data_IF_896515123644
#
_entry.id   IF_896515123644
#
_cell.length_a   1.000
_cell.length_b   1.000
_cell.length_c   1.000
_cell.angle_alpha   90.00
_cell.angle_beta   90.00
_cell.angle_gamma   90.00
#
_symmetry.space_group_name_H-M   'P 1'
#
loop_
_entity.id
_entity.type
_entity.pdbx_description
1 polymer ?
#
# COMPACT_ATOMS: atom_id res chain seq x y z
N UNK A 1 -13.48 65.22 -10.06
CA UNK A 1 -14.37 65.43 -11.41
C UNK A 1 -15.23 64.04 -11.98
N UNK A 2 -16.46 63.75 -11.84
CA UNK A 2 -17.75 64.37 -11.13
C UNK A 2 -17.99 63.17 -11.25
N UNK A 3 -19.43 62.55 -10.40
CA UNK A 3 -20.69 62.22 -10.63
C UNK A 3 -20.57 60.72 -11.34
N UNK A 4 -21.55 59.77 -10.92
CA UNK A 4 -22.80 59.63 -10.26
C UNK A 4 -24.13 59.49 -11.09
N UNK A 5 -24.76 58.73 -10.32
CA UNK A 5 -26.22 58.38 -10.80
C UNK A 5 -27.26 58.23 -12.08
N UNK A 6 -27.91 56.96 -12.09
CA UNK A 6 -29.09 56.71 -12.21
C UNK A 6 -30.17 56.93 -13.49
N UNK A 7 -31.13 56.19 -13.78
CA UNK A 7 -32.43 56.23 -13.17
C UNK A 7 -32.86 55.39 -15.15
N UNK A 8 -33.74 54.39 -14.63
CA UNK A 8 -34.97 54.40 -14.94
C UNK A 8 -35.95 55.09 -15.35
N UNK A 9 -36.73 54.02 -16.66
CA UNK A 9 -38.04 54.18 -17.21
C UNK A 9 -38.20 52.98 -18.21
N UNK A 10 -39.02 52.36 -18.29
CA UNK A 10 -40.56 52.23 -18.09
C UNK A 10 -41.32 52.39 -18.95
N UNK A 11 -42.54 51.71 -20.03
CA UNK A 11 -42.78 51.52 -20.66
C UNK A 11 -43.91 49.91 -21.10
N UNK A 12 -45.09 50.31 -20.29
CA UNK A 12 -46.26 49.31 -20.61
C UNK A 12 -46.27 48.24 -21.18
N UNK A 13 -47.44 47.42 -20.47
CA UNK A 13 -48.75 46.80 -20.54
C UNK A 13 -49.15 46.14 -22.27
N UNK A 14 -48.89 44.59 -21.70
CA UNK A 14 -50.40 43.79 -21.56
C UNK A 14 -51.37 43.58 -23.11
N UNK A 15 -51.90 42.45 -23.15
CA UNK A 15 -51.86 41.00 -23.06
C UNK A 15 -52.69 40.11 -24.56
N UNK A 16 -52.59 38.87 -24.16
CA UNK A 16 -53.49 37.45 -24.82
C UNK A 16 -53.62 37.31 -26.44
N UNK A 17 -53.12 36.48 -25.82
CA UNK A 17 -53.01 35.18 -27.16
C UNK A 17 -52.61 33.72 -26.93
N UNK A 18 -53.38 32.93 -26.41
CA UNK A 18 -53.17 31.47 -26.05
C UNK A 18 -53.20 30.86 -26.86
N UNK A 19 -52.92 29.22 -27.15
CA UNK A 19 -51.74 28.13 -27.05
C UNK A 19 -51.40 27.38 -28.41
N UNK A 20 -49.73 27.80 -28.89
CA UNK A 20 -49.96 26.30 -29.79
C UNK A 20 -48.92 25.73 -28.53
N UNK A 21 -49.51 24.41 -28.44
CA UNK A 21 -48.81 22.91 -28.47
C UNK A 21 -47.80 22.94 -28.83
N UNK A 22 -46.84 22.61 -28.50
CA UNK A 22 -45.37 21.90 -29.07
C UNK A 22 -45.04 20.90 -28.00
N UNK A 23 -44.60 19.61 -28.18
CA UNK A 23 -44.57 18.34 -27.19
C UNK A 23 -43.52 18.54 -26.86
N UNK A 24 -43.01 18.13 -25.27
CA UNK A 24 -42.04 18.25 -24.49
C UNK A 24 -41.45 16.91 -24.99
N UNK A 25 -39.78 17.00 -24.76
CA UNK A 25 -38.77 15.90 -25.18
C UNK A 25 -38.98 14.96 -24.10
N UNK A 26 -38.68 13.30 -24.48
CA UNK A 26 -38.46 12.85 -23.73
C UNK A 26 -38.09 12.54 -22.40
N UNK A 27 -39.02 12.00 -21.46
CA UNK A 27 -37.98 11.75 -19.98
C UNK A 27 -37.15 10.82 -20.61
N UNK A 28 -35.76 10.50 -19.86
CA UNK A 28 -34.61 9.45 -20.20
C UNK A 28 -34.93 8.45 -19.27
N UNK A 29 -35.55 7.13 -19.79
CA UNK A 29 -35.69 6.01 -19.09
C UNK A 29 -34.89 5.38 -17.63
N UNK A 30 -35.37 5.59 -16.68
CA UNK A 30 -35.36 4.79 -15.41
C UNK A 30 -34.29 3.20 -16.20
N UNK A 31 -33.06 2.90 -15.64
CA UNK A 31 -32.83 1.20 -15.68
C UNK A 31 -33.90 0.19 -14.67
N UNK A 32 -34.26 -0.62 -15.13
CA UNK A 32 -35.01 -1.55 -14.41
C UNK A 32 -33.98 -2.37 -13.24
N UNK A 33 -34.16 -1.84 -12.01
CA UNK A 33 -33.49 -2.58 -10.97
C UNK A 33 -33.74 -4.16 -11.22
N UNK A 34 -32.54 -5.03 -12.07
CA UNK A 34 -32.96 -6.71 -12.23
C UNK A 34 -32.51 -7.24 -10.41
N UNK A 35 -34.21 -7.66 -10.26
CA UNK A 35 -34.13 -8.66 -8.78
C UNK A 35 -33.31 -10.09 -9.01
N UNK A 36 -32.52 -10.51 -8.66
CA UNK A 36 -32.95 -12.21 -8.27
C UNK A 36 -31.19 -12.84 -8.70
N UNK A 37 -30.71 -13.04 -6.95
CA UNK A 37 -29.36 -13.87 -6.58
C UNK A 37 -29.43 -15.24 -7.89
N UNK A 38 -28.66 -14.99 -9.18
CA UNK A 38 -28.22 -16.24 -9.56
C UNK A 38 -27.33 -15.85 -10.75
N UNK A 39 -25.95 -16.02 -10.12
CA UNK A 39 -24.72 -15.89 -11.26
C UNK A 39 -23.73 -15.13 -10.61
N UNK A 40 -23.04 -15.88 -9.54
CA UNK A 40 -21.91 -15.13 -8.90
C UNK A 40 -20.39 -15.87 -9.73
N UNK A 41 -20.63 -17.25 -10.44
CA UNK A 41 -19.75 -17.52 -11.16
C UNK A 41 -18.87 -17.35 -12.21
N UNK A 42 -20.51 -16.98 -13.14
CA UNK A 42 -20.07 -16.38 -14.69
C UNK A 42 -19.75 -15.29 -14.22
N UNK A 43 -20.15 -14.28 -13.61
CA UNK A 43 -20.00 -13.43 -13.32
C UNK A 43 -17.94 -12.47 -13.51
N UNK A 44 -17.76 -13.71 -12.60
CA UNK A 44 -16.47 -13.51 -12.32
C UNK A 44 -15.06 -13.76 -12.92
N UNK A 45 -15.75 -14.79 -14.07
CA UNK A 45 -15.00 -15.30 -15.36
C UNK A 45 -14.69 -13.85 -16.41
N UNK A 46 -16.21 -13.23 -16.31
CA UNK A 46 -16.27 -12.07 -17.43
C UNK A 46 -15.94 -10.89 -17.11
N UNK A 47 -15.92 -11.00 -15.69
CA UNK A 47 -15.43 -9.70 -14.83
C UNK A 47 -13.52 -9.65 -15.04
N UNK A 48 -13.16 -11.09 -14.87
CA UNK A 48 -11.75 -11.40 -15.05
C UNK A 48 -11.43 -10.90 -16.72
N UNK A 49 -11.93 -11.56 -17.44
CA UNK A 49 -12.31 -11.52 -19.11
C UNK A 49 -12.03 -9.56 -18.95
N UNK A 50 -13.16 -8.86 -18.91
CA UNK A 50 -13.21 -7.22 -19.12
C UNK A 50 -12.15 -6.54 -18.48
N UNK A 51 -11.58 -7.32 -16.93
CA UNK A 51 -10.56 -6.26 -16.12
C UNK A 51 -9.76 -6.44 -17.03
N UNK A 52 -9.06 -7.69 -17.95
CA UNK A 52 -7.58 -8.11 -18.35
C UNK A 52 -7.47 -6.91 -19.94
N UNK A 53 -9.15 -6.83 -20.34
CA UNK A 53 -8.98 -6.24 -21.16
C UNK A 53 -9.40 -4.69 -20.98
N UNK A 54 -9.66 -4.19 -20.10
CA UNK A 54 -9.71 -2.76 -19.41
C UNK A 54 -8.18 -2.26 -18.85
N UNK A 55 -7.26 -3.56 -18.50
CA UNK A 55 -5.69 -3.36 -18.22
C UNK A 55 -5.24 -2.94 -19.50
N UNK A 56 -5.51 -3.95 -20.90
CA UNK A 56 -5.27 -3.80 -21.89
C UNK A 56 -5.17 -2.71 -23.13
N UNK A 57 -6.36 -1.77 -22.08
CA UNK A 57 -6.91 -0.76 -22.85
C UNK A 57 -6.49 -0.08 -22.52
N UNK A 58 -5.66 0.01 -21.54
CA UNK A 58 -5.10 1.11 -20.49
C UNK A 58 -3.55 1.71 -20.98
N UNK A 59 -2.90 0.24 -21.59
CA UNK A 59 -1.87 0.48 -22.34
C UNK A 59 -1.64 -0.11 -23.65
N UNK A 60 -1.20 1.66 -24.50
CA UNK A 60 -1.11 1.20 -25.86
C UNK A 60 -0.42 1.35 -26.58
N UNK A 61 0.89 0.44 -25.50
CA UNK A 61 2.07 -0.33 -25.97
C UNK A 61 2.47 -1.49 -24.99
N UNK A 62 2.43 -2.55 -25.06
CA UNK A 62 2.52 -3.66 -24.28
C UNK A 62 4.39 -4.26 -24.85
N UNK A 63 5.34 -3.90 -23.50
CA UNK A 63 6.71 -3.92 -24.34
C UNK A 63 6.68 -5.40 -23.49
N UNK A 64 7.40 -6.46 -24.52
CA UNK A 64 7.72 -7.66 -24.08
C UNK A 64 9.22 -7.71 -24.57
N UNK A 65 10.23 -7.30 -23.69
CA UNK A 65 11.57 -7.55 -23.26
C UNK A 65 12.06 -8.86 -23.39
N UNK A 66 12.69 -9.81 -23.92
CA UNK A 66 13.50 -11.47 -23.09
C UNK A 66 13.43 -10.79 -21.91
N UNK A 67 14.11 -9.92 -21.49
CA UNK A 67 14.45 -9.45 -19.73
C UNK A 67 12.91 -9.90 -19.53
N UNK A 68 12.39 -9.08 -19.49
CA UNK A 68 11.08 -8.71 -18.75
C UNK A 68 10.07 -10.00 -18.31
N UNK A 69 9.84 -10.93 -19.66
CA UNK A 69 9.39 -12.25 -19.81
C UNK A 69 10.10 -13.29 -19.20
N UNK A 70 11.50 -12.93 -18.82
CA UNK A 70 11.83 -14.05 -17.67
C UNK A 70 11.84 -13.53 -16.54
N UNK A 71 12.41 -12.32 -16.19
CA UNK A 71 12.03 -11.92 -15.07
C UNK A 71 10.56 -12.43 -14.38
N UNK A 72 9.45 -11.89 -15.09
CA UNK A 72 8.12 -12.32 -14.56
C UNK A 72 8.15 -13.73 -14.56
N UNK A 73 8.51 -14.68 -15.94
CA UNK A 73 8.35 -16.15 -15.54
C UNK A 73 8.91 -17.23 -14.44
N UNK A 74 10.38 -16.42 -14.15
CA UNK A 74 10.82 -16.36 -12.71
C UNK A 74 10.34 -16.68 -11.22
N UNK A 75 8.62 -15.77 -11.12
CA UNK A 75 8.26 -15.41 -10.49
C UNK A 75 6.95 -16.23 -10.18
N UNK A 76 6.00 -16.24 -11.25
CA UNK A 76 4.76 -16.94 -11.82
C UNK A 76 5.13 -18.75 -11.99
N UNK A 77 6.41 -19.10 -12.85
CA UNK A 77 6.84 -20.65 -13.14
C UNK A 77 8.12 -20.72 -13.07
N UNK A 78 8.56 -20.97 -12.01
CA UNK A 78 9.86 -20.93 -11.47
C UNK A 78 10.18 -22.26 -11.97
N UNK A 79 11.16 -22.59 -12.54
CA UNK A 79 11.88 -24.01 -13.28
C UNK A 79 11.65 -25.01 -12.43
N UNK A 80 10.77 -25.99 -12.06
CA UNK A 80 10.92 -27.28 -11.75
C UNK A 80 12.52 -27.43 -11.13
N UNK A 81 12.82 -28.38 -10.06
CA UNK A 81 13.60 -28.81 -9.96
C UNK A 81 14.12 -30.07 -10.72
N UNK A 82 15.56 -30.49 -11.16
CA UNK A 82 15.77 -31.51 -12.04
C UNK A 82 15.30 -32.67 -11.74
N UNK A 83 13.88 -33.68 -11.68
CA UNK A 83 13.66 -34.74 -10.96
C UNK A 83 14.60 -35.79 -11.54
N UNK A 84 14.94 -35.82 -12.70
CA UNK A 84 15.55 -36.55 -13.21
C UNK A 84 17.54 -36.46 -12.99
N UNK A 85 17.94 -37.40 -12.26
CA UNK A 85 19.62 -37.34 -12.34
C UNK A 85 20.32 -37.45 -11.04
N UNK A 86 21.60 -36.76 -10.52
CA UNK A 86 21.81 -36.77 -9.48
C UNK A 86 21.34 -35.59 -8.74
N UNK A 87 20.71 -35.41 -7.55
CA UNK A 87 19.86 -33.93 -6.79
C UNK A 87 21.21 -32.65 -7.36
N UNK A 88 20.62 -31.78 -7.73
CA UNK A 88 21.37 -30.59 -8.18
C UNK A 88 22.15 -30.24 -6.33
N UNK A 89 23.23 -29.68 -6.22
CA UNK A 89 23.53 -29.23 -4.81
C UNK A 89 22.90 -28.35 -4.55
N UNK A 90 22.14 -27.39 -5.60
CA UNK A 90 21.82 -25.93 -5.36
C UNK A 90 20.42 -26.02 -5.62
N UNK A 91 19.43 -25.43 -5.02
CA UNK A 91 18.07 -25.21 -5.96
C UNK A 91 17.75 -23.24 -5.85
N UNK A 92 16.88 -22.78 -6.68
CA UNK A 92 16.69 -21.38 -6.57
C UNK A 92 16.10 -21.17 -4.92
N UNK A 93 15.75 -21.69 -4.57
CA UNK A 93 14.95 -21.79 -2.56
C UNK A 93 16.59 -21.52 -1.84
N UNK A 94 17.43 -22.19 -2.35
CA UNK A 94 18.79 -21.52 -1.76
C UNK A 94 19.63 -20.78 -1.91
N UNK A 95 19.32 -19.86 -2.84
CA UNK A 95 19.80 -19.13 -3.87
C UNK A 95 19.29 -17.95 -3.04
N UNK A 96 17.88 -18.29 -2.83
CA UNK A 96 17.19 -16.72 -2.35
C UNK A 96 16.92 -16.95 -0.56
N UNK A 97 17.10 -17.65 0.20
CA UNK A 97 17.63 -18.35 1.23
C UNK A 97 18.79 -17.26 1.87
N UNK A 98 20.03 -17.65 0.71
CA UNK A 98 20.99 -16.75 1.09
C UNK A 98 21.14 -15.42 0.85
N UNK A 99 20.17 -15.11 -0.35
CA UNK A 99 20.29 -13.71 -0.69
C UNK A 99 19.60 -12.62 0.64
N UNK A 100 18.50 -13.53 1.20
CA UNK A 100 17.81 -13.13 2.36
C UNK A 100 18.43 -13.12 3.58
N UNK A 101 19.54 -14.27 4.06
CA UNK A 101 20.17 -14.19 5.28
C UNK A 101 21.51 -12.96 4.67
N UNK A 102 21.72 -13.15 3.44
CA UNK A 102 23.05 -11.79 3.31
C UNK A 102 22.33 -10.50 3.67
N UNK A 103 20.98 -10.33 3.25
CA UNK A 103 20.49 -8.64 3.39
C UNK A 103 19.64 -8.70 4.73
N UNK A 104 19.51 -9.49 5.60
CA UNK A 104 19.19 -9.85 7.50
C UNK A 104 20.31 -9.48 7.69
N UNK A 105 21.55 -9.43 7.42
CA UNK A 105 22.57 -9.36 8.39
C UNK A 105 23.52 -7.40 8.05
N UNK A 106 23.23 -6.78 6.82
CA UNK A 106 23.83 -5.89 6.16
C UNK A 106 22.73 -5.26 5.47
N UNK A 107 21.64 -5.19 5.34
CA UNK A 107 20.63 -4.83 4.59
C UNK A 107 20.80 -4.97 2.98
N UNK A 108 19.84 -4.31 2.18
CA UNK A 108 20.35 -4.24 0.64
C UNK A 108 20.91 -3.71 0.45
N UNK A 109 22.50 -3.27 0.77
CA UNK A 109 23.57 -2.51 0.44
C UNK A 109 24.44 -3.51 0.69
N UNK A 110 24.00 -4.14 0.78
CA UNK A 110 25.40 -5.54 1.42
C UNK A 110 24.72 -6.98 -0.09
N UNK A 111 23.49 -6.92 -0.58
CA UNK A 111 23.40 -7.81 -1.37
C UNK A 111 23.86 -7.28 -2.56
N UNK A 112 24.84 -8.85 -2.76
CA UNK A 112 25.38 -8.78 -3.96
C UNK A 112 25.81 -9.79 -4.45
N UNK A 113 25.70 -10.62 -5.91
CA UNK A 113 25.33 -11.90 -6.82
C UNK A 113 26.98 -12.60 -5.87
N UNK A 114 27.83 -11.70 -5.69
CA UNK A 114 29.12 -12.35 -5.10
C UNK A 114 29.35 -12.65 -4.06
N UNK A 115 28.65 -11.93 -3.00
CA UNK A 115 28.57 -11.91 -1.40
C UNK A 115 27.35 -13.95 -1.40
N UNK A 116 26.00 -13.60 -2.39
CA UNK A 116 25.60 -14.66 -1.90
C UNK A 116 26.38 -16.03 -2.48
N UNK A 117 26.88 -15.64 -3.35
CA UNK A 117 27.86 -17.33 -3.87
C UNK A 117 28.97 -17.41 -2.66
N UNK A 118 29.60 -16.81 -2.15
CA UNK A 118 30.25 -16.66 -0.82
C UNK A 118 29.56 -17.49 0.12
N UNK A 119 28.53 -16.70 0.64
CA UNK A 119 27.04 -17.58 1.33
C UNK A 119 27.32 -19.00 1.06
N UNK A 120 26.76 -19.26 -0.13
CA UNK A 120 26.78 -20.53 -0.38
C UNK A 120 27.80 -21.75 -0.68
N UNK A 121 29.21 -20.91 -0.34
CA UNK A 121 30.56 -21.62 -0.37
C UNK A 121 30.78 -22.35 -2.54
N UNK A 122 29.82 -21.28 -3.35
CA UNK A 122 29.85 -21.60 -4.92
C UNK A 122 30.50 -20.45 -5.40
N UNK A 123 31.10 -20.84 -6.98
CA UNK A 123 31.32 -19.86 -8.12
C UNK A 123 30.44 -18.93 -8.04
N UNK A 124 30.52 -17.31 -8.50
CA UNK A 124 29.25 -16.57 -8.94
C UNK A 124 28.88 -16.74 -9.91
N UNK A 125 29.58 -17.53 -11.02
CA UNK A 125 28.80 -17.83 -12.31
C UNK A 125 27.76 -19.05 -12.19
N UNK A 126 27.64 -19.77 -11.00
CA UNK A 126 26.65 -21.02 -10.51
C UNK A 126 25.26 -20.24 -10.15
N UNK A 127 25.19 -19.41 -9.69
CA UNK A 127 23.90 -18.50 -9.19
C UNK A 127 23.21 -17.89 -10.37
N UNK A 128 23.99 -17.45 -11.47
CA UNK A 128 23.35 -17.00 -12.82
C UNK A 128 22.38 -17.88 -13.89
N UNK A 129 22.97 -19.39 -13.21
CA UNK A 129 21.60 -20.50 -14.05
C UNK A 129 20.46 -20.57 -13.49
N UNK A 130 20.63 -19.71 -11.90
CA UNK A 130 19.12 -19.66 -11.36
C UNK A 130 18.56 -18.56 -11.10
N UNK A 131 19.25 -17.27 -11.10
CA UNK A 131 18.57 -16.03 -11.00
C UNK A 131 19.72 -15.27 -11.90
N UNK A 132 19.43 -14.21 -12.79
CA UNK A 132 19.61 -13.56 -13.49
C UNK A 132 20.41 -12.45 -13.22
N UNK A 133 20.43 -11.91 -12.08
CA UNK A 133 21.12 -10.52 -11.28
C UNK A 133 20.61 -10.74 -9.75
N UNK A 134 20.94 -9.26 -9.58
CA UNK A 134 20.34 -8.64 -8.26
C UNK A 134 18.72 -8.50 -8.27
N UNK A 135 18.31 -7.69 -8.70
CA UNK A 135 16.96 -7.30 -9.21
C UNK A 135 16.08 -8.01 -9.26
N UNK A 136 16.28 -9.40 -10.02
CA UNK A 136 14.99 -10.88 -10.10
C UNK A 136 15.86 -11.51 -8.49
N UNK A 137 16.35 -11.57 -8.07
CA UNK A 137 16.94 -11.93 -6.56
C UNK A 137 16.43 -11.22 -5.63
N UNK A 138 16.10 -9.86 -5.49
CA UNK A 138 15.45 -9.21 -4.75
C UNK A 138 14.05 -9.37 -4.89
N UNK A 139 13.21 -9.47 -6.01
CA UNK A 139 11.58 -9.58 -6.16
C UNK A 139 11.86 -11.08 -5.90
N UNK A 140 12.12 -11.85 -5.93
CA UNK A 140 12.23 -13.57 -5.28
C UNK A 140 11.86 -13.68 -3.79
N UNK A 141 13.11 -12.76 -3.14
CA UNK A 141 13.41 -12.30 -1.55
C UNK A 141 12.04 -11.83 -0.96
N UNK A 142 11.56 -10.60 -1.59
CA UNK A 142 10.28 -10.44 -1.23
C UNK A 142 9.34 -11.26 -1.74
N UNK A 143 8.72 -11.57 -2.17
CA UNK A 143 7.35 -12.73 -2.89
C UNK A 143 7.86 -14.01 -1.59
N UNK A 144 8.89 -14.13 -1.39
CA UNK A 144 9.64 -15.56 -0.55
C UNK A 144 9.10 -15.36 0.86
N UNK A 145 9.34 -13.88 1.13
CA UNK A 145 8.88 -13.00 2.58
C UNK A 145 7.19 -12.89 2.51
N UNK A 146 6.51 -12.63 1.93
CA UNK A 146 5.48 -12.55 1.53
C UNK A 146 4.34 -13.73 1.79
N UNK A 147 5.39 -14.65 1.45
CA UNK A 147 4.83 -16.11 1.54
C UNK A 147 4.44 -16.37 2.86
N UNK A 148 5.13 -15.66 3.66
CA UNK A 148 4.90 -15.87 5.36
C UNK A 148 3.99 -15.36 5.78
N UNK A 149 3.12 -14.43 5.47
CA UNK A 149 1.72 -13.76 6.05
C UNK A 149 0.67 -14.57 6.17
N UNK A 150 0.05 -14.41 7.67
CA UNK A 150 -0.89 -15.51 7.69
C UNK A 150 -2.39 -14.62 7.52
N UNK A 151 -2.38 -14.33 5.87
CA UNK A 151 -3.61 -13.48 5.55
C UNK A 151 -5.37 -13.61 6.14
N UNK A 152 -6.20 -12.73 6.04
CA UNK A 152 -7.05 -12.76 6.92
C UNK A 152 -8.35 -13.93 5.75
N UNK A 153 -9.26 -14.21 6.51
CA UNK A 153 -9.95 -15.42 5.73
C UNK A 153 -10.99 -14.52 5.08
N UNK A 154 -11.85 -15.22 4.11
CA UNK A 154 -12.81 -14.60 3.48
C UNK A 154 -14.04 -14.12 4.17
N UNK A 155 -14.56 -13.42 4.11
CA UNK A 155 -16.23 -12.59 4.35
C UNK A 155 -15.44 -12.61 6.12
N UNK A 156 -14.58 -12.59 7.22
CA UNK A 156 -13.69 -11.88 7.77
C UNK A 156 -14.98 -10.53 8.22
N UNK A 157 -15.22 -9.95 9.66
CA UNK A 157 -15.71 -8.48 9.37
C UNK A 157 -14.61 -7.70 9.12
N UNK A 158 -14.79 -6.57 8.79
CA UNK A 158 -13.55 -5.54 7.96
C UNK A 158 -12.96 -5.22 9.29
N UNK A 159 -12.91 -4.65 10.03
CA UNK A 159 -12.15 -3.89 11.12
C UNK A 159 -11.46 -5.25 11.94
N UNK A 160 -11.80 -5.96 11.91
CA UNK A 160 -10.49 -7.54 12.28
C UNK A 160 -9.78 -7.63 11.45
N UNK A 161 -10.23 -8.06 10.03
CA UNK A 161 -9.69 -8.76 9.08
C UNK A 161 -8.67 -7.64 8.63
N UNK A 162 -8.89 -6.47 8.46
CA UNK A 162 -7.56 -5.10 8.11
C UNK A 162 -6.83 -5.03 9.42
N UNK A 163 -7.23 -5.42 10.57
CA UNK A 163 -6.09 -5.29 11.83
C UNK A 163 -5.38 -6.38 11.80
N UNK A 164 -5.76 -7.59 11.31
CA UNK A 164 -4.75 -8.76 10.85
C UNK A 164 -4.18 -8.52 9.99
N UNK A 165 -4.35 -8.09 8.54
CA UNK A 165 -3.91 -7.48 7.74
C UNK A 165 -2.32 -6.34 7.94
N UNK A 166 -2.63 -5.58 8.73
CA UNK A 166 -1.93 -4.30 8.86
C UNK A 166 -0.99 -4.98 10.32
N UNK A 167 -0.78 -5.97 10.94
CA UNK A 167 -0.56 -6.85 11.83
C UNK A 167 0.73 -7.72 11.35
N UNK A 168 0.13 -8.19 10.45
CA UNK A 168 1.05 -9.28 9.16
C UNK A 168 2.39 -8.21 8.83
N UNK A 169 1.60 -7.27 7.87
CA UNK A 169 2.41 -6.72 7.24
C UNK A 169 3.87 -6.05 8.47
N UNK A 170 3.34 -5.54 9.75
CA UNK A 170 4.12 -4.71 10.46
C UNK A 170 5.11 -5.60 11.01
N UNK A 171 4.49 -7.39 11.05
CA UNK A 171 5.74 -8.48 11.31
C UNK A 171 6.52 -8.36 10.34
N UNK A 172 5.52 -8.51 9.18
CA UNK A 172 6.90 -8.83 8.04
C UNK A 172 8.28 -7.72 7.91
N UNK A 173 7.78 -6.47 7.95
CA UNK A 173 9.10 -5.61 8.02
C UNK A 173 9.56 -5.43 9.51
N UNK A 174 9.21 -5.86 10.65
CA UNK A 174 10.01 -5.95 11.14
C UNK A 174 10.80 -7.48 11.39
N UNK A 175 10.72 -8.27 10.61
CA UNK A 175 10.92 -9.75 10.67
C UNK A 175 12.37 -9.64 9.80
N UNK A 176 12.04 -8.60 8.54
CA UNK A 176 12.92 -8.86 7.16
C UNK A 176 12.82 -7.24 6.72
N UNK A 177 13.48 -6.29 7.72
CA UNK A 177 13.87 -4.47 7.77
C UNK A 177 14.44 -4.41 6.47
N UNK A 178 15.12 -5.15 5.72
CA UNK A 178 15.27 -5.36 4.29
C UNK A 178 14.80 -4.64 3.09
N UNK A 179 13.35 -5.04 2.93
CA UNK A 179 12.36 -4.61 2.43
C UNK A 179 11.70 -3.13 2.35
N UNK A 180 12.35 -2.58 3.59
CA UNK A 180 11.58 -1.24 3.93
C UNK A 180 12.81 -0.19 3.22
N UNK A 181 13.98 -0.76 2.73
CA UNK A 181 15.12 -0.23 1.90
C UNK A 181 14.72 -0.52 -0.30
N UNK A 182 13.60 -1.03 -0.15
CA UNK A 182 12.99 -1.02 -1.21
C UNK A 182 11.79 -0.36 -1.66
N UNK A 183 11.77 0.28 -2.88
CA UNK A 183 10.70 1.07 -3.76
C UNK A 183 9.33 -0.15 -3.55
N UNK A 184 8.38 0.03 -2.89
CA UNK A 184 7.14 -0.82 -3.27
C UNK A 184 6.42 -0.12 -3.58
N UNK A 185 6.21 1.27 -4.29
CA UNK A 185 5.66 1.87 -5.06
C UNK A 185 5.66 0.98 -6.69
N UNK A 186 7.08 0.57 -6.60
CA UNK A 186 7.32 -0.07 -7.39
C UNK A 186 7.60 -2.04 -7.25
N UNK A 187 6.43 -2.25 -6.27
CA UNK A 187 6.36 -4.02 -5.82
C UNK A 187 6.75 -4.77 -6.90
N UNK A 188 7.08 -5.87 -6.77
CA UNK A 188 7.11 -6.96 -7.65
C UNK A 188 5.88 -7.64 -8.14
N UNK A 189 5.71 -7.94 -8.98
CA UNK A 189 4.38 -8.16 -9.67
C UNK A 189 4.52 -9.43 -9.50
N UNK A 190 4.41 -10.11 -8.52
CA UNK A 190 4.58 -11.35 -7.75
C UNK A 190 3.52 -12.18 -6.92
N UNK A 191 3.56 -13.57 -7.32
CA UNK A 191 2.05 -14.30 -6.59
C UNK A 191 1.74 -13.86 -4.97
N UNK A 192 2.92 -13.61 -4.32
CA UNK A 192 2.48 -13.67 -2.82
C UNK A 192 1.85 -12.50 -2.49
N UNK A 193 2.93 -11.49 -2.93
CA UNK A 193 3.15 -9.75 -3.33
C UNK A 193 1.40 -9.91 -3.42
N UNK A 194 0.75 -10.25 -4.58
CA UNK A 194 -0.47 -10.29 -4.96
C UNK A 194 -1.70 -10.65 -4.20
N UNK A 195 -1.08 -11.80 -3.85
CA UNK A 195 -2.21 -12.36 -2.98
C UNK A 195 -2.61 -11.49 -1.53
N UNK A 196 -1.02 -11.41 -0.90
CA UNK A 196 -1.27 -9.99 0.06
C UNK A 196 -2.35 -8.87 0.22
N UNK A 197 -1.77 -8.21 -1.45
CA UNK A 197 -2.55 -7.05 -2.05
C UNK A 197 -4.16 -7.48 -2.08
N UNK A 198 -4.66 -9.02 -2.96
CA UNK A 198 -6.03 -9.30 -2.94
C UNK A 198 -6.36 -9.21 -1.81
N UNK A 199 -5.93 -9.76 -0.57
CA UNK A 199 -6.47 -9.98 1.03
C UNK A 199 -6.58 -8.82 0.99
N UNK A 200 -5.79 -7.91 1.20
CA UNK A 200 -6.15 -6.34 1.55
C UNK A 200 -7.57 -5.71 1.03
N UNK A 201 -7.81 -5.57 -0.63
CA UNK A 201 -8.70 -5.14 -0.84
C UNK A 201 -9.55 -5.49 -0.54
N UNK A 202 -9.80 -7.33 -0.69
CA UNK A 202 -11.00 -8.01 0.11
C UNK A 202 -11.75 -7.63 1.15
N UNK A 203 -10.54 -7.16 2.32
CA UNK A 203 -11.24 -6.52 3.57
C UNK A 203 -12.25 -5.18 3.75
N UNK A 204 -11.91 -4.55 2.91
CA UNK A 204 -12.50 -3.38 2.99
C UNK A 204 -13.70 -3.30 1.50
N UNK A 205 -13.49 -4.16 0.33
CA UNK A 205 -14.40 -3.81 -0.48
C UNK A 205 -15.70 -3.78 -1.12
N UNK A 206 -16.38 -4.41 0.08
CA UNK A 206 -17.83 -4.77 0.27
C UNK A 206 -18.42 -3.66 1.42
N UNK A 207 -17.38 -2.68 2.05
CA UNK A 207 -17.87 -1.71 3.09
C UNK A 207 -19.03 -0.63 2.26
N UNK A 208 -19.42 -0.37 1.39
CA UNK A 208 -19.55 0.39 0.69
C UNK A 208 -19.17 1.50 -0.11
N UNK A 209 -17.88 1.46 0.39
CA UNK A 209 -16.86 2.74 0.21
C UNK A 209 -17.08 2.37 -1.77
N UNK A 210 -16.23 3.39 -2.57
CA UNK A 210 -16.21 3.15 -4.09
C UNK A 210 -14.64 2.41 -4.17
N UNK A 211 -14.88 2.09 -5.99
CA UNK A 211 -13.41 1.54 -5.84
C UNK A 211 -12.15 2.40 -5.80
N UNK A 212 -12.56 3.54 -5.69
CA UNK A 212 -11.38 4.13 -5.41
C UNK A 212 -11.13 4.74 -4.00
N UNK A 213 -12.19 5.12 -3.21
CA UNK A 213 -11.77 4.55 -1.78
C UNK A 213 -11.41 3.73 -1.49
N UNK A 214 -11.78 2.44 -1.70
CA UNK A 214 -10.82 1.42 -1.10
C UNK A 214 -9.04 1.00 -1.80
N UNK A 215 -9.01 1.41 -2.95
CA UNK A 215 -7.59 1.71 -3.46
C UNK A 215 -7.05 2.10 -2.38
N UNK A 216 -7.64 3.94 -2.24
CA UNK A 216 -7.05 5.25 -1.42
C UNK A 216 -6.98 4.45 0.05
N UNK A 217 -7.47 3.79 0.49
CA UNK A 217 -7.72 3.54 2.28
C UNK A 217 -6.77 2.44 2.01
N UNK A 218 -6.66 1.52 1.73
CA UNK A 218 -5.81 -0.02 1.48
C UNK A 218 -4.20 0.89 1.52
N UNK A 219 -4.32 2.06 0.85
CA UNK A 219 -2.42 2.42 0.27
C UNK A 219 -2.89 3.37 1.60
N UNK A 220 -3.29 3.88 2.28
CA UNK A 220 -3.10 4.45 3.60
C UNK A 220 -2.97 3.73 4.58
N UNK A 221 -3.32 2.50 4.84
CA UNK A 221 -2.84 1.55 5.49
C UNK A 221 -1.40 0.90 5.80
N UNK A 222 -1.32 0.78 4.30
CA UNK A 222 0.09 0.18 3.72
C UNK A 222 1.20 1.22 4.44
N UNK A 223 0.88 2.30 3.94
CA UNK A 223 2.04 3.87 3.87
C UNK A 223 2.21 3.64 5.61
N UNK A 224 1.50 3.81 6.31
CA UNK A 224 0.75 3.75 7.65
C UNK A 224 2.17 2.98 8.22
N UNK A 225 1.98 1.60 8.32
CA UNK A 225 2.57 0.27 8.46
C UNK A 225 3.82 0.40 7.76
N UNK A 226 4.31 0.67 6.77
CA UNK A 226 5.43 0.78 6.20
C UNK A 226 6.18 2.27 7.13
N UNK A 227 5.84 3.33 7.32
CA UNK A 227 6.15 4.15 7.91
C UNK A 227 6.66 4.07 9.21
N UNK A 228 5.50 3.56 10.34
CA UNK A 228 5.94 3.01 11.64
C UNK A 228 7.10 2.10 12.06
N UNK A 229 6.76 1.30 10.42
CA UNK A 229 7.65 -0.06 10.74
C UNK A 229 9.07 0.74 10.31
N UNK A 230 9.49 1.60 9.65
CA UNK A 230 10.81 2.71 9.49
C UNK A 230 11.27 3.09 10.84
N UNK A 231 10.81 4.23 10.84
CA UNK A 231 10.65 4.06 12.60
C UNK A 231 11.20 3.88 13.28
N UNK A 232 10.07 2.34 13.48
CA UNK A 232 11.11 1.49 14.35
C UNK A 232 12.33 0.83 14.62
N UNK A 233 12.58 0.39 13.18
CA UNK A 233 14.03 -0.21 12.92
C UNK A 233 14.94 0.83 12.74
N UNK A 234 14.76 2.25 12.38
CA UNK A 234 15.58 3.09 12.13
C UNK A 234 16.20 3.31 13.77
N UNK A 235 14.99 3.13 14.78
CA UNK A 235 15.36 3.24 16.22
C UNK A 235 16.30 1.88 16.82
N UNK A 236 16.02 1.14 16.15
CA UNK A 236 16.76 -0.40 16.85
C UNK A 236 17.78 -0.32 16.03
N UNK A 237 18.63 0.53 15.38
CA UNK A 237 19.69 0.68 14.47
C UNK A 237 20.40 1.16 15.11
N UNK A 238 20.46 2.72 15.35
CA UNK A 238 20.72 3.42 16.26
C UNK A 238 21.12 3.06 18.03
N UNK A 239 20.22 2.71 18.03
CA UNK A 239 20.40 2.34 19.59
C UNK A 239 21.16 0.59 19.08
N UNK A 240 21.30 -0.37 18.58
CA UNK A 240 22.42 -1.58 18.40
C UNK A 240 23.88 -0.73 18.10
N UNK A 241 23.84 0.75 17.17
CA UNK A 241 25.23 1.09 16.71
C UNK A 241 25.82 2.02 18.13
N UNK A 242 25.17 2.41 18.65
CA UNK A 242 25.12 3.64 19.71
C UNK A 242 25.27 3.43 21.03
N UNK A 243 24.59 1.84 21.63
CA UNK A 243 24.10 1.65 22.33
C UNK A 243 23.10 2.43 24.10
N UNK A 244 22.39 3.40 22.85
CA UNK A 244 21.84 4.92 23.49
C UNK A 244 20.29 4.45 22.78
N UNK A 245 19.55 4.41 23.77
CA UNK A 245 17.87 4.12 23.11
C UNK A 245 17.57 6.07 23.05
N UNK A 246 15.92 5.95 22.42
CA UNK A 246 15.35 7.59 21.60
C UNK A 246 15.38 8.18 23.34
N UNK A 247 14.58 7.52 24.28
CA UNK A 247 14.28 8.23 25.51
C UNK A 247 15.99 8.74 26.03
N UNK A 248 16.76 8.00 26.04
CA UNK A 248 18.05 8.35 27.01
C UNK A 248 19.01 9.89 25.91
N UNK A 249 19.22 9.20 24.77
CA UNK A 249 19.14 10.32 23.35
C UNK A 249 18.56 11.73 23.80
N UNK A 250 16.85 11.70 24.13
CA UNK A 250 16.61 13.23 24.24
C UNK A 250 17.16 13.81 25.60
N UNK A 251 17.27 12.97 26.40
CA UNK A 251 17.89 13.31 27.71
C UNK A 251 19.33 14.28 27.71
N UNK A 252 20.18 13.57 26.86
CA UNK A 252 21.85 14.21 26.66
C UNK A 252 21.34 15.53 26.06
N UNK A 253 20.51 15.87 25.30
CA UNK A 253 20.24 17.09 24.52
C UNK A 253 19.37 17.84 25.84
N UNK A 254 19.02 17.99 26.84
CA UNK A 254 18.62 18.57 27.95
C UNK A 254 18.83 20.01 28.17
N UNK A 255 20.13 20.47 27.51
CA UNK A 255 20.74 22.00 27.73
C UNK A 255 20.17 22.76 26.39
N UNK A 256 19.40 22.08 25.71
CA UNK A 256 19.11 22.40 24.23
C UNK A 256 17.85 23.71 25.05
N UNK A 257 17.28 22.83 25.37
CA UNK A 257 16.25 24.08 25.92
C UNK A 257 16.29 24.76 27.38
N UNK A 258 17.21 25.05 27.46
CA UNK A 258 18.17 25.96 28.49
C UNK A 258 18.53 26.76 27.79
N UNK A 259 19.38 26.75 27.02
CA UNK A 259 20.76 27.72 26.27
C UNK A 259 20.25 27.80 24.56
N UNK A 260 18.89 27.59 23.81
CA UNK A 260 18.63 27.92 22.58
C UNK A 260 16.97 27.50 22.35
N UNK A 261 16.55 27.07 23.15
CA UNK A 261 14.79 27.04 22.64
C UNK A 261 14.26 27.84 22.88
N UNK A 262 13.99 28.69 22.16
CA UNK A 262 13.09 30.05 22.34
C UNK A 262 11.72 29.99 22.55
N UNK A 263 11.32 30.40 23.03
CA UNK A 263 9.21 29.92 23.54
C UNK A 263 8.34 31.02 22.78
N UNK A 264 9.12 32.57 22.30
CA UNK A 264 8.49 33.62 21.37
C UNK A 264 8.09 32.32 20.29
N UNK A 265 9.25 32.27 19.91
CA UNK A 265 9.47 31.81 18.48
C UNK A 265 8.85 30.98 18.15
N UNK A 266 8.73 29.67 18.72
CA UNK A 266 7.98 28.59 19.43
C UNK A 266 6.69 28.29 19.82
N UNK A 267 5.64 28.97 20.01
CA UNK A 267 4.54 29.34 21.27
C UNK A 267 3.51 28.06 20.72
N UNK A 268 3.54 27.87 19.49
CA UNK A 268 2.39 25.80 19.53
C UNK A 268 3.31 25.10 20.62
N UNK A 269 4.50 25.07 20.08
CA UNK A 269 5.25 23.45 20.54
C UNK A 269 5.19 23.80 21.96
N UNK A 270 5.94 24.84 22.47
CA UNK A 270 5.56 25.36 23.20
C UNK A 270 3.96 25.29 24.20
N UNK A 271 3.39 25.16 24.05
CA UNK A 271 1.86 24.86 24.55
C UNK A 271 1.74 23.50 24.54
N UNK A 272 2.04 22.89 23.24
CA UNK A 272 1.33 21.48 23.15
C UNK A 272 2.71 20.33 23.97
N UNK A 273 4.18 20.96 24.17
CA UNK A 273 4.82 20.90 25.76
C UNK A 273 4.40 20.76 26.69
N UNK A 274 3.88 21.81 27.27
CA UNK A 274 3.64 22.24 28.54
C UNK A 274 2.43 21.49 28.74
N UNK A 275 1.68 21.04 27.66
CA UNK A 275 0.28 20.31 27.98
C UNK A 275 0.62 18.82 28.10
N UNK A 276 2.27 18.24 27.99
CA UNK A 276 2.39 17.04 27.52
C UNK A 276 2.11 15.98 26.69
N UNK A 277 2.53 17.23 25.49
CA UNK A 277 1.99 16.33 24.32
C UNK A 277 3.42 15.48 23.64
N UNK A 278 4.46 15.62 24.07
CA UNK A 278 5.60 14.77 24.15
C UNK A 278 6.41 13.65 24.48
N UNK A 279 5.90 13.83 25.97
CA UNK A 279 6.04 12.91 27.17
C UNK A 279 5.18 11.50 26.93
N UNK A 280 4.53 11.24 25.87
CA UNK A 280 4.37 9.73 25.93
C UNK A 280 5.38 9.18 24.66
N UNK A 281 5.91 8.16 25.08
CA UNK A 281 6.71 7.50 24.14
C UNK A 281 5.78 7.33 22.75
N UNK A 282 6.81 6.79 21.81
CA UNK A 282 5.89 6.15 20.78
C UNK A 282 4.85 5.11 20.98
N UNK A 283 3.70 5.23 20.70
CA UNK A 283 2.58 4.76 21.52
C UNK A 283 2.61 2.81 20.87
N UNK A 284 2.31 1.94 22.14
CA UNK A 284 1.96 0.52 21.13
C UNK A 284 1.68 0.95 20.12
N UNK A 285 2.20 -0.51 18.82
CA UNK A 285 1.45 -0.45 17.29
C UNK A 285 -0.11 0.00 16.97
N UNK A 286 -0.61 -1.22 18.35
CA UNK A 286 -1.97 -1.49 17.98
C UNK A 286 -2.82 -0.04 18.66
N UNK A 287 -2.17 0.80 19.73
CA UNK A 287 -2.87 1.84 19.93
C UNK A 287 -3.06 2.76 18.73
N UNK A 288 -2.05 2.58 17.85
CA UNK A 288 -2.18 3.65 17.07
C UNK A 288 -2.92 2.60 15.28
N UNK A 289 -2.74 1.94 15.10
CA UNK A 289 -3.60 0.98 14.25
C UNK A 289 -4.90 1.48 14.74
N UNK A 290 -5.69 1.46 16.29
CA UNK A 290 -6.79 1.57 16.56
C UNK A 290 -7.08 3.27 15.57
N UNK A 291 -6.60 3.89 15.69
CA UNK A 291 -7.06 5.14 15.78
C UNK A 291 -6.92 5.45 13.79
N UNK A 292 -5.97 4.32 12.83
CA UNK A 292 -6.35 4.61 11.46
C UNK A 292 -7.79 4.05 11.64
N UNK A 293 -7.89 2.96 12.35
CA UNK A 293 -9.35 2.11 11.78
C UNK A 293 -10.67 3.10 12.28
N UNK A 294 -10.72 3.47 13.47
CA UNK A 294 -11.27 4.48 13.80
C UNK A 294 -11.58 5.59 12.32
N UNK A 295 -10.57 6.11 11.89
CA UNK A 295 -10.40 7.09 10.32
C UNK A 295 -11.14 6.19 9.19
N UNK A 296 -10.73 4.78 9.35
CA UNK A 296 -11.53 3.91 8.06
C UNK A 296 -13.16 3.88 8.34
N UNK A 297 -13.55 3.58 9.59
CA UNK A 297 -14.99 3.65 9.97
C UNK A 297 -15.71 4.75 9.87
N UNK A 298 -15.08 6.15 9.86
CA UNK A 298 -16.00 7.34 10.06
C UNK A 298 -15.86 7.36 8.28
N UNK A 299 -14.60 7.16 7.48
CA UNK A 299 -14.92 6.75 5.74
C UNK A 299 -16.28 5.91 5.50
N UNK A 300 -16.00 4.57 6.02
CA UNK A 300 -17.60 3.82 5.54
C UNK A 300 -18.94 4.82 6.06
N UNK A 301 -19.23 4.77 7.30
CA UNK A 301 -20.15 5.08 7.63
C UNK A 301 -20.39 6.64 6.49
N UNK A 302 -19.60 7.06 6.44
CA UNK A 302 -19.32 8.55 5.53
C UNK A 302 -20.16 8.34 3.78
N UNK A 303 -19.46 7.44 3.47
CA UNK A 303 -19.98 6.76 2.42
C UNK A 303 -21.45 6.02 2.35
N UNK A 304 -21.97 5.48 3.78
CA UNK A 304 -23.27 4.41 3.85
C UNK A 304 -24.07 5.67 3.90
N UNK A 305 -23.94 6.99 4.62
CA UNK A 305 -24.82 7.74 4.86
C UNK A 305 -25.88 8.23 3.70
N UNK A 306 -26.76 8.22 3.69
CA UNK A 306 -27.40 8.97 2.27
C UNK A 306 -27.50 9.89 2.03
N UNK A 307 -26.78 11.00 1.09
CA UNK A 307 -27.06 12.29 1.06
C UNK A 307 -28.13 12.44 0.79
N UNK A 308 -28.43 14.38 1.17
CA UNK A 308 -29.92 14.71 1.70
C UNK A 308 -30.51 14.69 0.17
N UNK A 309 -31.46 14.21 0.19
CA UNK A 309 -32.46 14.20 -1.30
C UNK A 309 -32.78 15.80 -1.71
#
# INVERSE_FOLDING_TARGET
MTTDRTDERDGDLAPSGTPQTSPAPPEPEEPERPRGVVAAADAGVASAVQAAEHARAQFTEVVRTPEITRRLALLWDPPAPATRGRKPRLTLDDVVKAGTAVAQEGGLDALSMRRVATELGVGAMSLYTYVPGRTELVDLMIDRAYAELDLPAAGAPWRAALAQYAHELWNLYLRHPWILQTNMWRAPLAPHVLDAQEAGLRTIVDTGLSELQVVDTLGLVDNYVQGLARATVAERTERDATGVGNDEYWTTLGSFWEDWFDVERYPVMTRVYVAGGFDAPQGPFDASLDRLLDAVEMAIDRANTPGPR
#
